data_IF_854588013896
#
_entry.id   IF_854588013896
#
_cell.length_a   1.000
_cell.length_b   1.000
_cell.length_c   1.000
_cell.angle_alpha   90.00
_cell.angle_beta   90.00
_cell.angle_gamma   90.00
#
_symmetry.space_group_name_H-M   'P 1'
#
loop_
_entity.id
_entity.type
_entity.pdbx_description
1 polymer ?
#
# COMPACT_ATOMS: atom_id res chain seq x y z
N UNK A 1 -8.75 15.81 4.99
CA UNK A 1 -9.46 15.57 5.91
C UNK A 1 -8.64 14.08 6.67
N UNK A 2 -8.36 13.53 7.47
CA UNK A 2 -8.05 12.50 8.27
C UNK A 2 -7.43 12.73 9.22
N UNK A 3 -7.17 13.71 10.34
CA UNK A 3 -6.49 14.28 11.20
C UNK A 3 -7.59 13.55 12.44
N UNK A 4 -8.04 12.81 12.74
CA UNK A 4 -9.16 12.13 14.54
C UNK A 4 -9.29 10.93 13.94
N UNK A 5 -8.03 9.59 14.13
CA UNK A 5 -7.77 9.53 15.82
C UNK A 5 -6.73 9.10 16.46
N UNK A 6 -5.96 8.88 17.10
CA UNK A 6 -4.40 8.81 17.68
C UNK A 6 -4.50 6.94 17.92
N UNK A 7 -5.40 6.16 16.89
CA UNK A 7 -5.69 4.94 16.89
C UNK A 7 -5.23 4.85 15.97
N UNK A 8 -4.53 3.27 16.20
CA UNK A 8 -3.53 2.47 14.84
C UNK A 8 -4.74 2.12 13.45
N UNK A 9 -5.26 2.67 13.16
CA UNK A 9 -6.21 2.36 11.80
C UNK A 9 -5.35 2.94 10.93
N UNK A 10 -4.57 1.54 9.93
CA UNK A 10 -3.82 2.20 8.83
C UNK A 10 -4.99 3.04 7.75
N UNK A 11 -4.37 4.34 6.92
CA UNK A 11 -5.37 4.54 6.51
C UNK A 11 -5.38 3.86 4.57
N UNK A 12 -6.19 2.90 4.95
CA UNK A 12 -6.63 2.55 3.06
C UNK A 12 -7.29 3.19 2.41
N UNK A 13 -6.93 4.29 1.73
CA UNK A 13 -7.29 4.77 0.72
C UNK A 13 -6.36 4.61 -0.79
N UNK A 14 -7.04 5.07 -2.03
CA UNK A 14 -6.47 4.28 -3.30
C UNK A 14 -5.11 4.10 -3.49
N UNK A 15 -4.56 5.06 -2.98
CA UNK A 15 -2.48 5.32 -2.95
C UNK A 15 -1.99 4.08 -1.87
N UNK A 16 -2.51 4.14 -1.02
CA UNK A 16 -2.18 3.10 0.12
C UNK A 16 -2.49 1.30 -0.21
N UNK A 17 -3.99 1.21 -0.66
CA UNK A 17 -3.91 -0.01 -0.99
C UNK A 17 -2.99 -0.54 -2.40
N UNK A 18 -2.82 0.52 -3.14
CA UNK A 18 -1.51 -0.37 -4.51
C UNK A 18 -0.42 0.04 -3.65
N UNK A 19 -0.22 0.63 -2.92
CA UNK A 19 1.39 0.33 -1.90
C UNK A 19 1.16 -1.49 -1.53
N UNK A 20 0.28 -1.85 -0.90
CA UNK A 20 0.40 -2.76 0.02
C UNK A 20 -0.22 -3.85 -1.00
N UNK A 21 -0.77 -3.51 -2.04
CA UNK A 21 -0.77 -4.87 -2.81
C UNK A 21 0.19 -4.97 -4.47
N UNK A 22 1.04 -4.31 -4.18
CA UNK A 22 2.54 -4.15 -5.17
C UNK A 22 3.41 -4.72 -4.20
N UNK A 23 3.37 -4.51 -2.84
CA UNK A 23 4.25 -4.78 -1.46
C UNK A 23 4.38 -6.42 -1.58
N UNK A 24 2.84 -6.87 -1.15
CA UNK A 24 2.56 -8.06 -0.82
C UNK A 24 2.17 -8.72 -1.69
N UNK A 25 2.34 -8.73 -3.45
CA UNK A 25 1.49 -9.20 -4.59
C UNK A 25 0.41 -9.42 -4.58
N UNK A 26 -1.09 -8.44 -3.81
CA UNK A 26 -2.34 -9.01 -3.71
C UNK A 26 -2.72 -8.49 -4.83
N UNK A 27 -3.10 -9.53 -6.00
CA UNK A 27 -3.63 -9.28 -7.63
C UNK A 27 -5.57 -9.31 -7.47
N UNK A 28 -6.32 -9.92 -5.99
CA UNK A 28 -7.50 -9.73 -5.92
C UNK A 28 -8.07 -8.34 -6.22
N UNK A 29 -9.37 -8.48 -6.79
CA UNK A 29 -10.31 -7.19 -6.97
C UNK A 29 -10.78 -6.33 -5.63
N UNK A 30 -9.74 -4.57 -5.75
CA UNK A 30 -9.96 -3.96 -4.98
C UNK A 30 -11.58 -3.58 -4.16
N UNK A 31 -12.63 -4.16 -5.00
CA UNK A 31 -13.99 -3.88 -4.57
C UNK A 31 -14.50 -5.04 -4.14
N UNK A 32 -13.82 -6.08 -3.77
CA UNK A 32 -14.34 -7.16 -2.92
C UNK A 32 -14.06 -7.05 -1.51
N UNK A 33 -15.06 -7.23 -0.39
CA UNK A 33 -14.46 -7.14 1.10
C UNK A 33 -14.05 -7.78 1.65
N UNK A 34 -13.15 -9.38 0.91
CA UNK A 34 -12.44 -10.13 1.52
C UNK A 34 -10.83 -9.45 1.03
N UNK A 35 -11.25 -8.72 -0.30
CA UNK A 35 -9.59 -8.43 -0.53
C UNK A 35 -9.48 -6.78 0.27
N UNK A 36 -10.26 -6.33 0.65
CA UNK A 36 -10.55 -5.10 1.45
C UNK A 36 -9.92 -5.50 3.08
N UNK A 37 -10.51 -6.43 3.55
CA UNK A 37 -9.91 -7.37 4.99
C UNK A 37 -8.52 -7.45 4.63
N UNK A 38 -8.01 -7.99 3.63
CA UNK A 38 -6.92 -8.67 3.23
C UNK A 38 -5.84 -7.36 3.87
N UNK A 39 -5.96 -6.52 2.57
CA UNK A 39 -4.89 -5.38 2.84
C UNK A 39 -5.40 -4.89 4.46
N UNK A 40 -6.26 -5.01 4.69
CA UNK A 40 -6.40 -3.91 6.33
C UNK A 40 -5.51 -5.15 7.61
N UNK A 41 -5.10 -5.92 7.42
CA UNK A 41 -4.48 -7.24 7.87
C UNK A 41 -2.89 -6.91 7.65
N UNK A 42 -2.81 -7.06 6.49
CA UNK A 42 -1.30 -6.86 6.02
C UNK A 42 -1.09 -4.90 6.13
N UNK A 43 -2.00 -4.21 6.60
CA UNK A 43 -1.65 -2.81 6.90
C UNK A 43 -1.44 -2.91 8.77
N UNK A 44 -2.16 -3.61 9.00
CA UNK A 44 -1.60 -3.40 10.54
C UNK A 44 -0.25 -4.38 11.23
N UNK A 45 0.21 -5.23 10.07
CA UNK A 45 1.19 -6.08 10.14
C UNK A 45 2.42 -5.14 9.72
N UNK A 46 1.90 -4.51 8.85
CA UNK A 46 2.99 -3.04 8.02
C UNK A 46 3.11 -2.01 8.94
N UNK A 47 2.28 -1.83 9.83
CA UNK A 47 2.64 -0.28 10.82
C UNK A 47 3.68 -0.48 11.45
N UNK A 48 4.15 0.58 11.95
CA UNK A 48 5.51 0.95 12.75
C UNK A 48 4.57 1.08 14.15
N UNK A 49 4.39 0.34 15.24
CA UNK A 49 3.81 0.90 16.76
C UNK A 49 4.25 1.94 17.17
N UNK A 50 5.50 2.11 16.78
CA UNK A 50 6.11 3.58 17.69
C UNK A 50 5.36 4.37 17.26
N UNK A 51 5.41 5.03 15.74
CA UNK A 51 5.32 5.60 15.09
C UNK A 51 3.94 5.62 13.97
N UNK A 52 3.12 5.21 14.72
CA UNK A 52 1.76 5.23 13.18
C UNK A 52 1.49 6.24 12.87
N UNK A 53 1.41 7.32 13.00
CA UNK A 53 1.00 8.64 12.49
C UNK A 53 2.36 8.77 11.29
N UNK A 54 3.40 8.75 11.48
CA UNK A 54 4.72 9.26 10.42
C UNK A 54 4.71 7.97 9.73
N UNK A 55 4.71 6.81 9.81
CA UNK A 55 4.14 5.24 9.10
C UNK A 55 3.53 5.75 8.51
N UNK A 56 1.83 5.69 8.82
CA UNK A 56 1.15 6.34 7.50
C UNK A 56 0.83 7.57 6.60
N UNK A 57 1.09 8.80 6.76
CA UNK A 57 1.73 9.24 6.43
C UNK A 57 2.90 9.28 5.20
N UNK A 58 4.03 8.79 5.67
CA UNK A 58 5.00 7.95 5.03
C UNK A 58 4.31 6.89 3.70
N UNK A 59 3.30 6.16 3.95
CA UNK A 59 2.80 5.35 3.05
C UNK A 59 1.86 6.09 1.93
N UNK A 60 1.50 6.90 3.01
CA UNK A 60 -0.15 7.61 2.23
C UNK A 60 1.15 8.20 0.79
N UNK A 61 2.28 9.29 1.08
CA UNK A 61 3.23 10.43 0.29
C UNK A 61 3.84 9.30 -0.91
N UNK A 62 3.85 7.99 -0.37
CA UNK A 62 4.81 7.35 -1.24
C UNK A 62 3.98 6.50 -2.36
N UNK A 63 2.82 6.25 -1.95
CA UNK A 63 1.34 5.54 -2.87
C UNK A 63 1.10 7.24 -4.18
N UNK A 64 1.46 8.52 -3.71
CA UNK A 64 1.06 9.71 -4.30
C UNK A 64 1.92 9.90 -5.05
N UNK A 65 3.20 9.68 -4.55
CA UNK A 65 4.39 10.31 -5.09
C UNK A 65 5.83 8.91 -6.10
N UNK A 66 5.37 8.04 -5.61
CA UNK A 66 6.31 7.34 -6.18
C UNK A 66 5.79 5.95 -6.56
N UNK A 67 5.14 5.30 -5.92
CA UNK A 67 4.17 3.91 -6.24
C UNK A 67 2.61 4.60 -6.80
N UNK A 68 2.88 5.79 -7.90
CA UNK A 68 1.70 5.70 -8.98
C UNK A 68 1.32 4.71 -9.66
N UNK A 69 0.43 4.89 -10.62
CA UNK A 69 0.05 3.75 -11.54
C UNK A 69 1.01 3.67 -12.28
N UNK A 70 2.45 4.48 -12.85
CA UNK A 70 3.49 4.08 -13.54
C UNK A 70 4.68 4.34 -12.52
N UNK A 71 4.79 3.59 -11.83
CA UNK A 71 5.60 3.75 -10.42
C UNK A 71 7.41 3.88 -10.62
N UNK A 72 7.66 5.16 -10.19
CA UNK A 72 9.31 5.24 -9.72
C UNK A 72 9.89 4.20 -8.95
N UNK A 73 10.29 2.92 -9.36
CA UNK A 73 10.37 2.04 -8.17
C UNK A 73 12.44 2.21 -8.03
N UNK A 74 13.22 2.81 -9.00
CA UNK A 74 14.42 3.64 -8.36
C UNK A 74 14.52 3.85 -7.86
N UNK A 75 13.08 4.84 -7.22
CA UNK A 75 13.12 6.03 -6.26
C UNK A 75 12.30 5.48 -4.95
N UNK A 76 12.02 3.91 -4.70
CA UNK A 76 10.75 3.62 -3.89
C UNK A 76 11.94 2.78 -2.70
N UNK A 77 11.68 3.79 -1.54
CA UNK A 77 12.57 2.74 -0.71
C UNK A 77 12.51 1.17 -0.23
N UNK A 78 11.21 0.86 -0.86
CA UNK A 78 10.81 -0.60 -0.41
C UNK A 78 11.36 -1.36 -1.87
N UNK A 79 11.64 -1.05 -2.43
CA UNK A 79 11.99 -1.46 -4.28
C UNK A 79 12.73 -3.34 -4.06
N UNK A 80 13.60 -3.43 -2.84
CA UNK A 80 14.15 -4.89 -2.41
C UNK A 80 13.61 -5.44 -1.97
N UNK A 81 12.32 -5.07 -1.11
CA UNK A 81 11.14 -5.55 -0.55
C UNK A 81 10.12 -5.89 -1.40
N UNK A 82 9.69 -5.21 -2.41
CA UNK A 82 8.57 -5.34 -3.48
C UNK A 82 8.31 -6.64 -4.05
N UNK A 83 7.63 -7.39 -3.70
CA UNK A 83 7.08 -8.72 -4.50
C UNK A 83 6.62 -8.35 -6.20
N UNK A 84 6.11 -7.46 -5.99
CA UNK A 84 5.39 -7.14 -7.76
C UNK A 84 6.44 -6.91 -8.27
N UNK A 85 7.57 -6.15 -8.11
CA UNK A 85 8.64 -5.77 -8.47
C UNK A 85 9.76 -6.73 -8.48
N UNK A 86 10.07 -7.87 -7.77
CA UNK A 86 10.63 -9.08 -8.08
C UNK A 86 10.01 -9.74 -8.78
N UNK A 87 8.94 -9.95 -9.41
CA UNK A 87 8.26 -10.67 -10.43
C UNK A 87 7.68 -9.83 -11.76
N UNK A 88 8.57 -8.59 -11.93
CA UNK A 88 8.18 -7.81 -13.04
C UNK A 88 6.57 -7.44 -13.11
N UNK A 89 5.80 -7.38 -12.07
CA UNK A 89 4.15 -6.87 -11.85
C UNK A 89 3.76 -5.54 -11.20
N UNK A 90 4.97 -4.96 -11.11
CA UNK A 90 4.85 -3.76 -10.53
C UNK A 90 4.48 -2.60 -11.57
N UNK A 91 4.07 -2.39 -12.34
CA UNK A 91 3.20 -2.06 -13.84
C UNK A 91 1.75 -2.05 -14.48
N UNK A 92 1.60 -3.85 -13.31
CA UNK A 92 0.42 -4.08 -13.77
C UNK A 92 -0.59 -3.16 -12.81
N UNK A 93 -2.05 -3.03 -13.22
CA UNK A 93 -2.99 -2.68 -12.73
C UNK A 93 -2.92 -3.33 -11.31
N UNK A 94 -2.61 -3.06 -10.45
CA UNK A 94 -2.94 -4.06 -8.84
C UNK A 94 -2.88 -2.86 -7.58
N UNK A 95 -3.91 -3.42 -7.05
CA UNK A 95 -4.93 -4.44 -7.05
C UNK A 95 -6.10 -4.50 -8.30
N UNK A 96 -6.21 -5.47 -9.35
CA UNK A 96 -6.50 -5.85 -10.46
C UNK A 96 -8.24 -5.30 -10.52
N UNK A 97 -8.31 -3.99 -11.29
CA UNK A 97 -9.53 -3.58 -11.10
C UNK A 97 -9.86 -4.66 -12.24
N UNK A 98 -11.54 -4.71 -12.36
CA UNK A 98 -12.12 -5.48 -13.60
C UNK A 98 -12.16 -4.41 -14.33
#
# INVERSE_FOLDING_TARGET
>A
MSIAYGKPHAVLDGNVKRVLSRLFLVESDPSLTSTNQTLADLAKEFLTPQSPGDHNEAVMELGALVCVPIPNCSACPLQNHCEARSVGKEKKSLPLSP
#
